data_IF_056275483444
#
_entry.id   IF_056275483444
#
_cell.length_a   1.000
_cell.length_b   1.000
_cell.length_c   1.000
_cell.angle_alpha   90.00
_cell.angle_beta   90.00
_cell.angle_gamma   90.00
#
_symmetry.space_group_name_H-M   'P 1'
#
loop_
_entity.id
_entity.type
_entity.pdbx_description
1 polymer ?
#
# COMPACT_ATOMS: atom_id res chain seq x y z
N UNK A 1 -14.74 11.36 -30.23
CA UNK A 1 -14.87 10.49 -28.83
C UNK A 1 -13.59 10.38 -28.64
N UNK A 2 -13.16 11.19 -27.62
CA UNK A 2 -12.28 12.10 -26.73
C UNK A 2 -11.45 10.67 -25.90
N UNK A 3 -10.60 10.80 -26.50
CA UNK A 3 -9.23 9.76 -25.41
C UNK A 3 -9.91 10.40 -24.23
N UNK A 4 -10.76 9.51 -23.34
CA UNK A 4 -10.70 10.54 -21.56
C UNK A 4 -9.66 10.28 -20.95
N UNK A 5 -9.27 10.93 -20.36
CA UNK A 5 -7.79 11.25 -19.50
C UNK A 5 -8.34 9.70 -18.61
N UNK A 6 -7.82 8.32 -18.96
CA UNK A 6 -7.38 7.64 -17.84
C UNK A 6 -6.63 7.51 -16.74
N UNK A 7 -6.65 8.72 -15.87
CA UNK A 7 -6.37 9.04 -14.67
C UNK A 7 -5.30 8.30 -13.93
N UNK A 8 -3.89 7.95 -14.14
CA UNK A 8 -2.88 7.53 -14.06
C UNK A 8 -3.43 6.36 -12.61
N UNK A 9 -3.92 5.72 -12.24
CA UNK A 9 -3.68 5.06 -10.90
C UNK A 9 -2.49 5.27 -9.92
N UNK A 10 -2.96 5.71 -8.72
CA UNK A 10 -2.28 6.40 -7.54
C UNK A 10 -1.60 5.11 -7.20
N UNK A 11 -1.99 3.70 -7.66
CA UNK A 11 -1.38 3.16 -6.57
C UNK A 11 -0.48 1.94 -7.93
N UNK A 12 0.01 2.47 -8.65
CA UNK A 12 1.29 1.68 -9.58
C UNK A 12 2.53 0.85 -9.22
N UNK A 13 2.16 0.02 -9.19
CA UNK A 13 3.31 -0.91 -8.39
C UNK A 13 5.03 -0.38 -8.85
N UNK A 14 5.73 -0.05 -8.09
CA UNK A 14 7.17 0.21 -8.80
C UNK A 14 7.88 -1.19 -8.74
N UNK A 15 8.42 -1.41 -9.91
CA UNK A 15 8.81 -2.99 -10.47
C UNK A 15 10.40 -2.74 -10.71
N UNK A 16 11.48 -1.35 -10.08
CA UNK A 16 12.75 -1.45 -9.79
C UNK A 16 13.28 -0.25 -9.17
N UNK A 17 14.91 -0.73 -8.42
CA UNK A 17 15.50 0.74 -8.05
C UNK A 17 15.42 2.07 -9.17
N UNK A 18 15.68 1.60 -10.09
CA UNK A 18 15.64 3.22 -11.18
C UNK A 18 14.39 3.71 -11.34
N UNK A 19 12.83 2.65 -11.15
CA UNK A 19 11.53 3.72 -11.07
C UNK A 19 11.34 3.97 -9.85
N UNK A 20 11.71 3.54 -8.56
CA UNK A 20 11.84 3.93 -7.51
C UNK A 20 12.69 5.81 -7.29
N UNK A 21 13.69 5.70 -8.02
CA UNK A 21 14.85 7.06 -7.80
C UNK A 21 13.54 7.91 -8.68
N UNK A 22 13.71 7.31 -9.91
CA UNK A 22 12.45 8.44 -10.52
C UNK A 22 10.82 8.55 -10.39
N UNK A 23 10.52 8.02 -9.45
CA UNK A 23 9.50 8.16 -8.67
C UNK A 23 9.25 9.75 -8.23
N UNK A 24 7.89 9.87 -8.22
CA UNK A 24 7.37 11.54 -7.58
C UNK A 24 6.18 11.31 -7.32
N UNK A 25 5.60 12.16 -6.26
CA UNK A 25 4.78 12.26 -5.42
C UNK A 25 4.07 13.16 -6.42
N UNK A 26 2.69 12.50 -7.06
CA UNK A 26 1.56 13.35 -7.38
C UNK A 26 1.38 14.72 -7.25
N UNK A 27 0.74 15.54 -7.86
CA UNK A 27 0.79 17.10 -7.35
C UNK A 27 0.12 17.14 -6.40
N UNK A 28 0.71 18.13 -5.67
CA UNK A 28 0.27 18.64 -4.36
C UNK A 28 -1.40 18.57 -4.14
N UNK A 29 -2.38 18.80 -5.62
CA UNK A 29 -3.81 18.74 -5.70
C UNK A 29 -4.17 17.14 -5.48
N UNK A 30 -3.44 16.06 -6.14
CA UNK A 30 -3.85 14.74 -6.41
C UNK A 30 -3.61 14.19 -4.99
N UNK A 31 -2.28 15.01 -4.23
CA UNK A 31 -1.91 14.16 -3.04
C UNK A 31 -2.95 14.55 -1.85
N UNK A 32 -3.32 15.77 -2.02
CA UNK A 32 -4.35 16.12 -1.26
C UNK A 32 -6.15 15.48 -1.72
N UNK A 33 -6.71 15.62 -2.26
CA UNK A 33 -7.46 14.71 -2.99
C UNK A 33 -7.42 13.16 -2.24
N UNK A 34 -6.05 12.52 -2.26
CA UNK A 34 -6.23 11.49 -1.62
C UNK A 34 -6.02 11.36 -0.28
N UNK A 35 -5.28 12.19 -0.03
CA UNK A 35 -5.34 12.21 1.87
C UNK A 35 -6.66 13.03 2.38
N UNK A 36 -7.57 13.33 1.94
CA UNK A 36 -8.88 14.18 1.89
C UNK A 36 -10.10 12.81 2.13
N UNK A 37 -9.72 11.61 0.56
CA UNK A 37 -9.99 10.77 0.55
C UNK A 37 -9.88 9.44 1.73
N UNK A 38 -8.44 9.31 2.16
CA UNK A 38 -8.22 8.24 3.13
C UNK A 38 -8.41 8.39 4.72
N UNK A 39 -8.16 9.83 4.62
CA UNK A 39 -8.50 10.59 6.21
C UNK A 39 -10.16 11.28 6.35
N UNK A 40 -11.09 11.09 5.61
CA UNK A 40 -11.96 11.83 6.28
C UNK A 40 -12.75 11.44 7.40
N UNK A 41 -12.79 10.16 7.65
CA UNK A 41 -13.56 9.42 8.73
C UNK A 41 -12.67 9.69 9.80
N UNK A 42 -11.47 9.82 10.09
CA UNK A 42 -10.98 9.83 11.31
C UNK A 42 -11.51 10.56 12.76
N UNK A 43 -12.49 10.43 12.89
CA UNK A 43 -12.44 10.62 14.43
C UNK A 43 -11.05 9.61 14.79
N UNK A 44 -11.13 9.93 16.75
CA UNK A 44 -9.87 9.25 17.40
C UNK A 44 -10.91 7.69 17.78
N UNK A 45 -10.71 6.74 16.68
CA UNK A 45 -11.31 5.36 16.77
C UNK A 45 -10.10 4.41 17.57
N UNK A 46 -9.15 5.12 18.17
CA UNK A 46 -7.65 4.58 19.04
C UNK A 46 -8.71 3.84 20.53
N UNK A 47 -9.17 4.76 21.01
CA UNK A 47 -9.97 4.22 22.25
C UNK A 47 -10.22 3.22 22.36
N UNK A 48 -11.23 2.26 21.75
CA UNK A 48 -11.82 1.41 22.13
C UNK A 48 -11.32 0.03 22.16
N UNK A 49 -10.21 0.34 21.43
CA UNK A 49 -9.47 -0.96 21.10
C UNK A 49 -7.98 -1.26 22.06
N UNK A 50 -7.58 0.04 22.33
CA UNK A 50 -6.46 -0.21 23.06
C UNK A 50 -6.24 -1.21 24.62
N UNK A 51 -7.95 -0.73 25.04
CA UNK A 51 -7.89 -1.11 26.59
C UNK A 51 -8.01 -2.77 26.25
N UNK A 52 -8.56 -3.73 25.28
CA UNK A 52 -9.29 -5.09 25.52
C UNK A 52 -8.16 -5.69 24.87
N UNK A 53 -6.99 -5.20 24.45
CA UNK A 53 -6.27 -5.73 23.57
C UNK A 53 -4.83 -5.69 23.91
N UNK A 54 -4.24 -5.39 25.12
CA UNK A 54 -3.48 -4.95 25.83
C UNK A 54 -2.45 -5.79 26.18
N UNK A 55 -3.08 -7.29 26.16
CA UNK A 55 -2.15 -8.31 26.39
C UNK A 55 -2.94 -9.94 25.70
N UNK A 56 -3.72 -9.35 24.55
CA UNK A 56 -4.22 -10.60 23.74
C UNK A 56 -3.04 -10.82 23.14
N UNK A 57 -2.90 -11.99 21.71
CA UNK A 57 -1.94 -12.05 20.60
C UNK A 57 -2.74 -11.42 19.64
N UNK A 58 -1.93 -10.37 18.92
CA UNK A 58 -2.26 -9.20 17.14
C UNK A 58 -2.75 -10.45 16.06
N UNK A 59 -3.00 -10.28 15.37
CA UNK A 59 -3.14 -10.79 13.95
C UNK A 59 -3.12 -9.99 13.27
N UNK A 60 -2.46 -10.47 12.18
CA UNK A 60 -1.72 -9.69 10.91
C UNK A 60 -2.41 -10.14 9.81
N UNK A 61 -3.33 -9.73 8.91
CA UNK A 61 -3.45 -10.41 7.46
C UNK A 61 -2.73 -9.87 6.51
N UNK A 62 -2.43 -10.53 5.83
CA UNK A 62 -1.12 -10.44 4.19
C UNK A 62 -1.96 -11.36 3.26
N UNK A 63 -2.57 -11.27 2.31
CA UNK A 63 -3.23 -11.77 1.21
C UNK A 63 -2.50 -12.25 0.20
N UNK A 64 -1.87 -13.66 -0.33
CA UNK A 64 -1.99 -13.85 -1.62
C UNK A 64 -3.39 -14.39 -2.13
N UNK A 65 -3.63 -13.22 -3.48
CA UNK A 65 -4.31 -13.72 -4.31
C UNK A 65 -4.28 -13.92 -6.02
N UNK A 66 -4.61 -14.95 -5.94
CA UNK A 66 -4.15 -15.15 -7.61
C UNK A 66 -4.42 -14.68 -8.66
N UNK A 67 -3.82 -13.64 -8.95
CA UNK A 67 -4.34 -13.05 -10.25
C UNK A 67 -4.79 -11.32 -10.14
N UNK A 68 -5.68 -11.48 -9.23
CA UNK A 68 -6.47 -10.70 -8.89
C UNK A 68 -5.79 -8.97 -8.52
N UNK A 69 -4.35 -8.87 -8.44
CA UNK A 69 -3.96 -7.81 -7.63
C UNK A 69 -4.08 -6.38 -8.67
N UNK A 70 -4.12 -5.28 -7.70
CA UNK A 70 -4.15 -4.15 -8.68
C UNK A 70 -5.63 -3.87 -9.57
N UNK A 71 -6.43 -5.00 -9.81
CA UNK A 71 -7.51 -4.72 -10.34
C UNK A 71 -8.29 -3.53 -9.52
N UNK A 72 -8.55 -3.63 -8.41
CA UNK A 72 -8.69 -2.44 -7.09
C UNK A 72 -8.20 -1.21 -7.16
N UNK A 73 -6.61 -1.07 -7.98
CA UNK A 73 -6.14 0.16 -7.43
C UNK A 73 -6.91 1.22 -8.01
N UNK A 74 -7.57 1.09 -8.97
CA UNK A 74 -8.76 2.37 -9.16
C UNK A 74 -9.68 2.71 -8.28
N UNK A 75 -9.76 4.18 -7.86
CA UNK A 75 -10.47 4.94 -6.72
C UNK A 75 -12.22 4.51 -6.61
N UNK A 76 -12.76 4.36 -8.31
CA UNK A 76 -14.10 3.59 -7.75
C UNK A 76 -14.13 2.10 -7.92
N UNK A 77 -13.22 1.80 -7.76
CA UNK A 77 -13.16 0.59 -7.43
C UNK A 77 -13.04 -0.41 -9.36
N UNK A 78 -13.58 -2.10 -9.01
CA UNK A 78 -13.16 -3.00 -9.98
C UNK A 78 -14.29 -3.40 -10.51
N UNK A 79 -14.87 -3.43 -12.04
CA UNK A 79 -16.22 -4.64 -12.24
C UNK A 79 -16.03 -5.61 -11.80
N UNK A 80 -14.75 -6.54 -11.09
CA UNK A 80 -14.57 -7.97 -11.30
C UNK A 80 -15.36 -8.06 -10.04
N UNK A 81 -16.25 -8.95 -9.92
CA UNK A 81 -17.05 -9.55 -8.48
C UNK A 81 -16.15 -10.50 -7.91
N UNK A 82 -15.24 -11.12 -8.76
CA UNK A 82 -14.02 -11.79 -7.57
C UNK A 82 -12.95 -11.13 -7.26
N UNK A 83 -12.80 -10.37 -7.39
CA UNK A 83 -11.43 -9.42 -6.93
C UNK A 83 -11.83 -9.77 -5.61
N UNK A 84 -10.46 -9.45 -4.60
CA UNK A 84 -10.62 -9.69 -3.11
C UNK A 84 -10.90 -8.46 -2.59
N UNK A 85 -11.94 -9.27 -1.57
CA UNK A 85 -12.45 -8.65 -0.74
C UNK A 85 -12.77 -8.88 0.69
N UNK A 86 -12.31 -7.98 2.28
CA UNK A 86 -12.15 -8.26 3.09
C UNK A 86 -13.54 -7.36 4.02
N UNK A 87 -13.77 -7.41 5.00
CA UNK A 87 -14.86 -7.49 5.71
C UNK A 87 -14.79 -7.75 7.24
N UNK A 88 -13.90 -8.19 7.63
CA UNK A 88 -13.59 -8.56 8.93
C UNK A 88 -12.23 -7.73 9.47
N UNK A 89 -12.80 -6.17 9.40
CA UNK A 89 -11.80 -5.45 10.23
C UNK A 89 -11.47 -5.66 11.67
N UNK A 90 -13.07 -6.30 12.32
CA UNK A 90 -12.56 -5.84 13.60
C UNK A 90 -12.04 -6.97 14.28
N UNK A 91 -12.07 -8.07 13.73
CA UNK A 91 -10.63 -9.15 14.35
C UNK A 91 -9.17 -8.86 13.97
N UNK A 92 -8.49 -7.84 13.16
CA UNK A 92 -7.17 -7.65 13.01
C UNK A 92 -6.63 -6.78 13.90
N UNK A 93 -5.12 -6.57 13.39
CA UNK A 93 -4.66 -5.28 13.84
C UNK A 93 -3.73 -4.81 13.49
N UNK A 94 -3.36 -5.60 12.26
CA UNK A 94 -2.66 -4.71 10.63
C UNK A 94 -3.12 -5.39 10.06
N UNK A 95 -3.08 -4.67 8.66
CA UNK A 95 -3.53 -5.78 6.87
C UNK A 95 -2.22 -5.19 6.43
N UNK A 96 -1.77 -5.94 5.61
CA UNK A 96 -0.50 -6.00 4.61
C UNK A 96 -1.58 -6.44 3.01
N UNK A 97 -1.22 -5.24 1.98
CA UNK A 97 -1.82 -5.05 1.06
C UNK A 97 -0.49 -6.41 -0.19
N UNK A 98 -0.53 -7.09 -0.16
CA UNK A 98 -0.01 -7.80 -1.59
C UNK A 98 0.04 -8.36 -2.58
N UNK A 99 1.04 -8.12 -3.44
CA UNK A 99 1.38 -8.39 -4.81
C UNK A 99 2.61 -8.84 -4.85
N UNK A 100 2.93 -9.51 -6.43
CA UNK A 100 4.53 -10.10 -6.80
C UNK A 100 5.01 -8.70 -7.26
N UNK A 101 4.91 -7.46 -7.00
CA UNK A 101 5.25 -5.98 -7.37
C UNK A 101 6.97 -5.78 -6.79
N UNK A 102 7.94 -5.72 -6.95
CA UNK A 102 9.31 -5.15 -6.19
C UNK A 102 8.73 -4.29 -5.16
N UNK A 103 7.92 -3.46 -5.23
CA UNK A 103 7.39 -2.25 -3.97
C UNK A 103 5.81 -2.29 -4.43
N UNK A 104 4.83 -2.75 -3.69
CA UNK A 104 3.43 -2.38 -3.98
C UNK A 104 2.95 -1.43 -3.20
N UNK A 105 2.08 -0.60 -3.36
CA UNK A 105 1.50 0.85 -2.75
C UNK A 105 -0.07 -0.04 -2.47
N UNK A 106 -0.37 0.08 -1.47
CA UNK A 106 -2.14 -0.20 -1.13
C UNK A 106 -3.22 0.78 -1.85
N UNK A 107 -3.96 0.66 -2.74
CA UNK A 107 -4.61 1.52 -3.72
C UNK A 107 -5.45 2.02 -2.78
N UNK A 108 -5.89 3.49 -2.84
CA UNK A 108 -6.66 4.29 -2.09
C UNK A 108 -8.02 3.68 -1.11
N UNK A 109 -8.61 2.51 -2.06
CA UNK A 109 -9.67 2.00 -1.59
C UNK A 109 -9.46 1.38 -0.02
N UNK A 110 -8.27 0.88 -0.61
CA UNK A 110 -7.63 -0.29 0.83
C UNK A 110 -7.60 0.31 2.09
N UNK A 111 -6.56 1.55 2.13
CA UNK A 111 -6.06 3.00 2.86
C UNK A 111 -7.45 3.46 3.37
N UNK A 112 -8.62 3.95 2.87
CA UNK A 112 -9.89 4.26 3.22
C UNK A 112 -10.56 2.95 4.01
N UNK A 113 -10.49 2.07 3.62
CA UNK A 113 -11.24 0.85 4.03
C UNK A 113 -11.15 0.71 5.42
N UNK A 114 -9.02 0.58 5.64
CA UNK A 114 -8.52 -0.01 6.98
C UNK A 114 -8.75 1.49 7.47
N UNK A 115 -8.22 2.15 7.49
CA UNK A 115 -8.57 3.52 8.35
C UNK A 115 -10.01 4.07 8.99
N UNK A 116 -10.43 3.66 8.26
CA UNK A 116 -12.17 3.73 8.33
C UNK A 116 -12.43 3.37 9.68
N UNK A 117 -12.07 1.81 10.13
CA UNK A 117 -11.82 0.40 10.80
C UNK A 117 -10.67 0.83 11.93
N UNK A 118 -9.59 2.15 11.75
CA UNK A 118 -8.90 1.73 12.81
C UNK A 118 -7.58 1.00 12.69
N UNK A 119 -7.83 0.39 11.48
CA UNK A 119 -6.49 -0.64 11.15
C UNK A 119 -5.25 -0.07 10.31
N UNK A 120 -4.42 -0.15 10.49
CA UNK A 120 -3.05 -0.04 10.12
C UNK A 120 -3.15 -0.50 8.67
N UNK A 121 -2.54 -0.33 7.68
CA UNK A 121 -2.46 -0.71 6.30
C UNK A 121 -0.95 -0.66 5.90
N UNK A 122 -0.74 -1.20 5.22
CA UNK A 122 1.12 -1.76 5.02
C UNK A 122 1.09 -1.88 3.37
N UNK A 123 1.97 -1.45 2.75
CA UNK A 123 2.12 -1.70 1.20
C UNK A 123 3.25 -3.21 1.54
N UNK A 124 3.64 -3.81 0.33
CA UNK A 124 4.73 -4.63 0.45
C UNK A 124 6.25 -4.37 -0.50
N UNK A 125 7.02 -4.91 0.00
CA UNK A 125 8.52 -4.86 -0.48
C UNK A 125 9.57 -6.58 -0.54
N UNK A 126 9.19 -6.59 -1.90
CA UNK A 126 9.01 -8.54 -2.33
C UNK A 126 10.81 -7.86 -3.12
N UNK A 127 11.24 -9.47 -2.85
CA UNK A 127 12.76 -9.43 -3.87
C UNK A 127 12.41 -11.19 -4.25
N UNK A 128 12.40 -11.62 -5.39
CA UNK A 128 12.33 -12.61 -5.72
C UNK A 128 13.07 -13.15 -6.66
N UNK A 129 13.53 -15.04 -6.64
CA UNK A 129 14.22 -14.90 -7.70
C UNK A 129 15.85 -14.40 -7.65
N UNK A 130 16.43 -14.78 -8.85
CA UNK A 130 17.59 -14.70 -9.24
C UNK A 130 17.80 -12.48 -8.92
N UNK A 131 16.82 -12.00 -9.71
CA UNK A 131 16.29 -10.20 -9.93
C UNK A 131 16.25 -10.15 -8.18
N UNK A 132 15.83 -10.77 -7.78
CA UNK A 132 15.90 -10.54 -6.07
C UNK A 132 16.90 -10.34 -5.42
N UNK A 133 17.41 -11.31 -5.47
CA UNK A 133 19.17 -11.73 -5.60
C UNK A 133 20.07 -10.39 -5.55
N UNK A 134 19.83 -10.17 -6.89
CA UNK A 134 20.85 -8.75 -7.39
C UNK A 134 20.16 -7.28 -7.39
N UNK A 135 18.89 -7.62 -6.81
CA UNK A 135 18.00 -6.39 -6.19
C UNK A 135 19.02 -6.51 -5.20
N UNK A 136 18.90 -7.16 -4.00
CA UNK A 136 19.31 -6.95 -2.45
C UNK A 136 20.70 -6.61 -2.71
N UNK A 137 21.32 -7.29 -3.66
CA UNK A 137 22.88 -6.71 -3.81
C UNK A 137 23.11 -5.50 -3.53
N UNK A 138 22.60 -4.79 -4.90
CA UNK A 138 22.44 -3.33 -4.81
C UNK A 138 22.33 -2.52 -3.55
N UNK A 139 20.88 -2.75 -2.99
CA UNK A 139 20.02 -2.38 -1.57
C UNK A 139 21.58 -2.00 -0.72
N UNK A 140 21.71 -3.58 -0.47
CA UNK A 140 22.82 -3.90 0.49
C UNK A 140 24.78 -3.38 0.14
N UNK A 141 24.68 -3.28 -0.51
CA UNK A 141 26.24 -2.95 -0.69
C UNK A 141 26.96 -1.72 0.31
N UNK A 142 26.23 -0.65 0.30
CA UNK A 142 26.76 0.22 1.53
C UNK A 142 25.51 0.64 2.53
N UNK A 143 25.93 1.18 3.59
CA UNK A 143 25.21 1.82 4.90
C UNK A 143 24.24 2.93 3.71
N UNK A 144 25.40 3.69 2.79
CA UNK A 144 24.41 4.43 1.99
C UNK A 144 23.20 4.35 1.25
N UNK A 145 23.72 3.24 0.51
CA UNK A 145 22.61 3.01 -0.40
C UNK A 145 21.34 2.60 0.45
N UNK A 146 21.38 1.62 1.57
CA UNK A 146 20.61 1.68 2.52
C UNK A 146 19.50 2.56 2.73
N UNK A 147 20.65 3.71 3.29
CA UNK A 147 19.78 4.77 3.63
C UNK A 147 18.94 5.42 2.31
N UNK A 148 19.31 5.57 1.14
CA UNK A 148 18.91 6.12 -0.22
C UNK A 148 17.68 5.28 -0.04
N UNK A 149 17.37 4.16 -0.09
CA UNK A 149 16.39 3.15 -0.44
C UNK A 149 15.32 3.32 0.64
N UNK A 150 15.87 3.67 1.85
CA UNK A 150 14.83 4.09 2.80
C UNK A 150 14.49 5.40 2.43
N UNK A 151 14.91 6.20 2.40
CA UNK A 151 14.33 7.46 2.06
C UNK A 151 13.67 7.67 0.95
N UNK A 152 13.75 7.08 0.12
CA UNK A 152 12.74 6.81 -1.26
C UNK A 152 11.47 6.29 -0.63
N UNK A 153 11.73 4.70 -0.05
CA UNK A 153 10.69 4.45 0.76
C UNK A 153 9.72 5.42 1.20
N UNK A 154 9.96 6.10 2.61
CA UNK A 154 9.52 7.01 2.97
C UNK A 154 8.65 8.11 2.56
N UNK A 155 9.34 8.64 1.00
CA UNK A 155 8.31 9.54 0.36
C UNK A 155 7.10 8.94 -0.65
N UNK A 156 7.21 7.34 -0.53
CA UNK A 156 5.42 7.07 -0.98
C UNK A 156 4.71 7.14 0.39
N UNK A 157 5.34 6.97 1.82
CA UNK A 157 4.31 6.88 2.69
C UNK A 157 3.73 8.77 3.01
N UNK A 158 2.71 8.79 2.58
CA UNK A 158 2.03 9.73 2.35
C UNK A 158 1.48 10.70 4.57
#
# INVERSE_FOLDING_TARGET
>A
MSEEFCEKSLSVPIRSLEELKTWKPLTDRTRSQFVQQCFTATGPGGSFREQYTKNVPKTLICHDMKGGYLEDSFIEGCSNAEAYSFIQWGIIEIFVYFSHHFITIPPPCWVHAAHLHGVPILGTIITEWDEGAATCSKIFSSKDAVNEFINSLTELTL
#
